data_IF_575546034975
#
_entry.id   IF_575546034975
#
_cell.length_a   1.000
_cell.length_b   1.000
_cell.length_c   1.000
_cell.angle_alpha   90.00
_cell.angle_beta   90.00
_cell.angle_gamma   90.00
#
_symmetry.space_group_name_H-M   'P 1'
#
loop_
_entity.id
_entity.type
_entity.pdbx_description
1 polymer ?
#
# COMPACT_ATOMS: atom_id res chain seq x y z
N UNK A 1 -3.98 17.68 14.69
CA UNK A 1 -4.04 16.41 14.83
C UNK A 1 -3.76 16.79 16.20
N UNK A 2 -2.51 17.37 17.05
CA UNK A 2 -2.05 17.15 18.22
C UNK A 2 -3.70 17.82 19.63
N UNK A 3 -3.78 18.96 18.78
CA UNK A 3 -5.26 19.43 19.68
C UNK A 3 -6.09 18.39 19.97
N UNK A 4 -6.43 17.72 18.94
CA UNK A 4 -7.51 16.49 19.17
C UNK A 4 -7.48 15.87 20.00
N UNK A 5 -5.91 14.98 19.86
CA UNK A 5 -5.57 14.37 20.76
C UNK A 5 -5.53 14.77 22.55
N UNK A 6 -5.30 16.18 22.67
CA UNK A 6 -5.07 16.64 23.32
C UNK A 6 -7.08 16.82 24.30
N UNK A 7 -7.72 17.24 23.59
CA UNK A 7 -8.66 16.76 23.91
C UNK A 7 -9.42 15.37 24.24
N UNK A 8 -9.08 14.37 23.81
CA UNK A 8 -9.49 12.83 23.86
C UNK A 8 -9.00 12.71 25.39
N UNK A 9 -7.66 13.53 25.21
CA UNK A 9 -6.32 12.73 26.92
C UNK A 9 -7.51 13.67 27.93
N UNK A 10 -7.82 14.97 27.54
CA UNK A 10 -8.41 15.54 29.05
C UNK A 10 -10.24 15.20 28.83
N UNK A 11 -10.18 13.99 28.32
CA UNK A 11 -12.02 13.21 28.42
C UNK A 11 -11.33 11.64 29.45
N UNK A 12 -9.77 11.52 29.65
CA UNK A 12 -9.64 9.76 29.48
C UNK A 12 -9.74 9.10 28.26
N UNK A 13 -9.60 9.28 27.13
CA UNK A 13 -9.73 8.27 26.22
C UNK A 13 -8.02 8.61 25.35
N UNK A 14 -7.75 7.54 24.90
CA UNK A 14 -7.21 7.18 24.07
C UNK A 14 -7.40 7.12 22.23
N UNK A 15 -7.14 8.04 21.27
CA UNK A 15 -7.05 7.36 20.16
C UNK A 15 -6.13 6.05 19.56
N UNK A 16 -6.51 5.54 19.13
CA UNK A 16 -5.87 3.95 18.25
C UNK A 16 -6.38 4.47 16.64
N UNK A 17 -6.14 4.40 15.87
CA UNK A 17 -5.67 4.71 14.04
C UNK A 17 -5.00 3.47 13.56
N UNK A 18 -5.76 2.83 12.47
CA UNK A 18 -4.99 2.18 11.84
C UNK A 18 -5.05 2.39 9.78
N UNK A 19 -4.00 2.51 9.44
CA UNK A 19 -3.95 2.86 8.16
C UNK A 19 -3.90 1.82 7.02
N UNK A 20 -4.68 1.72 6.09
CA UNK A 20 -4.63 0.73 5.03
C UNK A 20 -4.39 1.60 3.94
N UNK A 21 -2.98 1.36 3.39
CA UNK A 21 -1.70 2.47 2.46
C UNK A 21 -1.79 1.37 1.27
N UNK A 22 -2.59 1.84 0.01
CA UNK A 22 -3.35 1.49 -1.06
C UNK A 22 -2.40 1.97 -1.76
N UNK A 23 -1.69 1.32 -2.80
CA UNK A 23 -0.65 1.86 -4.21
C UNK A 23 -1.04 1.24 -5.57
N UNK A 24 -0.55 1.44 -6.20
CA UNK A 24 -0.76 1.18 -7.78
C UNK A 24 0.77 0.66 -8.40
N UNK A 25 0.95 -0.36 -8.92
CA UNK A 25 2.52 -0.42 -9.81
C UNK A 25 1.74 -0.56 -10.96
N UNK A 26 2.89 -0.14 -12.10
CA UNK A 26 3.12 0.43 -12.94
C UNK A 26 4.72 -0.30 -13.88
N UNK A 27 4.51 -1.05 -14.90
CA UNK A 27 5.47 -1.41 -15.57
C UNK A 27 6.52 0.14 -16.32
N UNK A 28 6.04 0.62 -16.24
CA UNK A 28 6.01 1.74 -17.27
C UNK A 28 7.23 2.49 -16.21
N UNK A 29 8.67 3.13 -16.96
CA UNK A 29 9.33 3.92 -16.46
C UNK A 29 8.61 5.23 -15.87
N UNK A 30 9.29 5.89 -15.10
CA UNK A 30 9.20 7.26 -14.21
C UNK A 30 8.65 8.63 -15.73
N UNK A 31 9.96 8.01 -16.53
CA UNK A 31 9.99 8.94 -17.78
C UNK A 31 8.77 8.42 -19.04
N UNK A 32 8.77 7.26 -18.77
CA UNK A 32 7.73 6.94 -20.14
C UNK A 32 6.22 7.33 -19.05
N UNK A 33 6.18 7.22 -18.08
CA UNK A 33 4.81 7.55 -17.59
C UNK A 33 4.86 9.06 -18.03
N UNK A 34 6.22 10.16 -17.43
CA UNK A 34 5.79 11.21 -17.85
C UNK A 34 5.74 11.77 -18.85
N UNK A 35 6.29 11.37 -19.87
CA UNK A 35 6.14 11.95 -21.20
C UNK A 35 4.79 11.35 -21.67
N UNK A 36 3.69 10.29 -20.73
CA UNK A 36 2.77 9.99 -21.16
C UNK A 36 1.33 10.89 -20.92
N UNK A 37 1.64 11.56 -19.79
CA UNK A 37 0.89 12.37 -18.60
C UNK A 37 0.23 11.34 -17.72
N UNK A 38 0.82 10.60 -16.99
CA UNK A 38 0.33 9.50 -16.48
C UNK A 38 -0.90 8.19 -17.55
N UNK A 39 -0.90 8.55 -18.92
CA UNK A 39 -2.08 8.16 -18.94
C UNK A 39 -1.67 6.89 -19.75
N UNK A 40 -2.78 5.96 -19.88
CA UNK A 40 -2.61 4.64 -20.44
C UNK A 40 -1.33 3.59 -19.99
N UNK A 41 -0.89 3.86 -18.93
CA UNK A 41 0.45 2.90 -18.66
C UNK A 41 -0.14 1.78 -18.50
N UNK A 42 0.63 0.22 -18.03
CA UNK A 42 1.21 -0.93 -18.24
C UNK A 42 0.86 -1.47 -16.36
N UNK A 43 -0.62 -1.61 -15.97
CA UNK A 43 -0.61 -2.40 -14.57
C UNK A 43 0.32 -3.37 -14.67
N UNK A 44 0.54 -3.65 -13.27
CA UNK A 44 1.31 -4.94 -12.55
C UNK A 44 0.28 -6.07 -13.33
N UNK A 45 -0.94 -5.82 -12.91
CA UNK A 45 -2.12 -6.91 -12.67
C UNK A 45 -2.45 -6.15 -14.03
N UNK A 46 -3.49 -7.55 -14.83
CA UNK A 46 -4.41 -7.02 -15.65
C UNK A 46 -5.83 -7.39 -14.97
N UNK A 47 -6.29 -7.76 -14.07
CA UNK A 47 -7.39 -8.40 -13.60
C UNK A 47 -7.76 -8.33 -12.35
N UNK A 48 -8.75 -8.02 -11.96
CA UNK A 48 -9.15 -8.10 -10.05
C UNK A 48 -8.42 -9.55 -9.41
N UNK A 49 -7.41 -8.68 -8.45
CA UNK A 49 -6.51 -9.86 -8.01
C UNK A 49 -6.93 -9.85 -6.34
N UNK A 50 -8.02 -8.76 -5.97
CA UNK A 50 -8.38 -9.00 -4.70
C UNK A 50 -8.70 -10.54 -3.99
N UNK A 51 -7.81 -10.59 -2.74
CA UNK A 51 -7.55 -11.74 -2.11
C UNK A 51 -7.22 -13.44 -3.01
N UNK A 52 -6.63 -12.97 -3.91
CA UNK A 52 -6.04 -13.72 -4.75
C UNK A 52 -4.65 -13.92 -4.22
N UNK A 53 -4.59 -15.46 -3.75
CA UNK A 53 -3.36 -16.16 -3.49
C UNK A 53 -1.97 -15.80 -4.75
N UNK A 54 -2.60 -16.39 -5.91
CA UNK A 54 -1.83 -16.04 -6.97
C UNK A 54 -1.45 -15.16 -7.35
N UNK A 55 -2.28 -14.22 -7.59
CA UNK A 55 -2.48 -13.29 -8.14
C UNK A 55 -1.28 -11.98 -7.72
N UNK A 56 -0.78 -12.35 -6.40
CA UNK A 56 0.49 -11.35 -5.86
C UNK A 56 1.80 -11.74 -6.45
N UNK A 57 1.53 -13.20 -7.10
CA UNK A 57 3.15 -13.79 -7.36
C UNK A 57 3.81 -13.44 -8.16
N UNK A 58 3.48 -12.55 -9.45
CA UNK A 58 4.20 -11.89 -9.90
C UNK A 58 4.36 -10.72 -8.81
N UNK A 59 4.41 -9.53 -8.85
CA UNK A 59 4.98 -8.12 -7.93
C UNK A 59 5.62 -8.62 -6.56
N UNK A 60 5.55 -10.12 -6.13
CA UNK A 60 6.29 -10.50 -4.97
C UNK A 60 7.43 -10.30 -4.55
N UNK A 61 8.50 -9.79 -5.95
CA UNK A 61 9.72 -9.35 -5.44
C UNK A 61 9.78 -8.00 -5.16
N UNK A 62 8.51 -7.19 -5.39
CA UNK A 62 8.44 -5.46 -5.03
C UNK A 62 7.79 -6.15 -3.28
N UNK A 63 6.63 -6.50 -3.20
CA UNK A 63 6.27 -6.59 -2.46
C UNK A 63 6.85 -7.35 -0.63
N UNK A 64 7.61 -8.08 -0.90
CA UNK A 64 8.63 -8.75 -0.14
C UNK A 64 9.63 -7.93 0.15
N UNK A 65 10.30 -6.74 -0.69
CA UNK A 65 11.30 -5.56 -0.24
C UNK A 65 10.57 -4.31 0.76
N UNK A 66 9.29 -4.21 0.23
CA UNK A 66 8.36 -3.49 1.20
C UNK A 66 8.38 -3.94 2.35
N UNK A 67 8.05 -5.16 2.34
CA UNK A 67 7.60 -5.45 3.83
C UNK A 67 9.16 -5.61 4.66
N UNK A 68 10.17 -6.57 4.07
CA UNK A 68 11.20 -5.95 4.52
C UNK A 68 12.14 -5.02 5.16
N UNK A 69 11.56 -3.84 4.36
CA UNK A 69 12.17 -2.37 4.48
C UNK A 69 11.34 -1.53 5.43
N UNK A 70 9.64 -1.94 5.43
CA UNK A 70 9.20 -1.35 6.33
C UNK A 70 9.57 -1.94 7.86
N UNK A 71 9.90 -3.57 8.26
CA UNK A 71 10.42 -4.12 9.16
C UNK A 71 11.42 -3.51 9.17
N UNK A 72 12.65 -3.03 8.72
CA UNK A 72 13.64 -2.52 9.19
C UNK A 72 13.44 -0.80 9.26
N UNK A 73 12.36 -0.23 9.44
CA UNK A 73 12.00 0.95 9.48
C UNK A 73 11.29 0.81 10.67
N UNK A 74 11.00 -0.03 11.51
CA UNK A 74 10.39 -0.49 12.82
C UNK A 74 8.94 -0.65 12.82
N UNK A 75 8.68 -0.73 11.50
CA UNK A 75 6.74 -0.79 11.46
C UNK A 75 6.41 -2.47 11.70
N UNK A 76 5.51 -2.61 12.22
CA UNK A 76 5.12 -4.17 12.09
C UNK A 76 4.42 -4.63 10.96
N UNK A 77 5.04 -5.12 9.84
CA UNK A 77 3.69 -5.46 8.53
C UNK A 77 3.05 -6.84 9.11
N UNK A 78 1.81 -6.51 9.07
CA UNK A 78 0.65 -7.87 9.26
C UNK A 78 0.19 -8.20 7.99
N UNK A 79 -0.10 -7.76 6.90
CA UNK A 79 -0.50 -8.11 5.63
C UNK A 79 0.10 -7.52 4.04
N UNK A 80 0.20 -8.24 3.07
CA UNK A 80 0.38 -7.66 1.81
C UNK A 80 -0.78 -8.58 1.11
N UNK A 81 -1.60 -7.49 -0.01
CA UNK A 81 -2.25 -8.12 -0.19
C UNK A 81 -3.02 -7.22 -1.95
N UNK A 82 -3.34 -8.08 -2.62
CA UNK A 82 -3.78 -7.59 -4.38
C UNK A 82 -5.24 -7.17 -3.61
N UNK A 83 -5.24 -5.61 -4.76
CA UNK A 83 -6.92 -4.94 -4.65
C UNK A 83 -7.28 -5.41 -5.37
N UNK A 84 -8.76 -4.26 -5.67
CA UNK A 84 -9.78 -4.77 -6.61
C UNK A 84 -9.52 -4.27 -7.91
N UNK A 85 -8.53 -3.28 -7.51
CA UNK A 85 -8.43 -2.22 -9.22
C UNK A 85 -7.16 -2.96 -10.10
N UNK A 86 -7.14 -3.03 -11.37
CA UNK A 86 -5.56 -2.82 -12.19
C UNK A 86 -4.46 -2.36 -11.36
N UNK A 87 -3.10 -3.45 -11.26
CA UNK A 87 -2.04 -2.51 -10.55
C UNK A 87 -2.36 -2.40 -8.93
N UNK A 88 -3.04 -2.65 -8.52
CA UNK A 88 -3.67 -1.90 -6.72
C UNK A 88 -3.14 -2.93 -6.03
N UNK A 89 -2.73 -2.87 -5.22
CA UNK A 89 -1.83 -3.41 -3.45
C UNK A 89 -2.03 -2.34 -2.60
N UNK A 90 -1.95 -3.14 -1.40
CA UNK A 90 -2.29 -2.44 -0.16
C UNK A 90 -1.37 -3.32 0.61
N UNK A 91 -0.39 -2.56 1.97
CA UNK A 91 0.29 -3.21 2.95
C UNK A 91 -0.59 -2.57 4.22
N UNK A 92 -0.83 -3.24 5.46
CA UNK A 92 -1.35 -3.13 6.35
C UNK A 92 0.00 -3.42 7.38
N UNK A 93 -0.29 -2.81 8.20
CA UNK A 93 0.67 -2.26 9.35
C UNK A 93 -0.31 -2.35 10.92
N UNK A 94 0.69 -2.59 11.59
CA UNK A 94 0.32 -2.54 13.42
C UNK A 94 1.43 -1.21 14.18
#
# INVERSE_FOLDING_TARGET
>A
LRRQLDRLASLGYTAQVGTELEFIVFRDSYEEAWDRDYRGLTPANQYNIDYSILGTGRIEPLLRRIRNEMQQAGLTVESAKGECNPGQHEIVFR
#
